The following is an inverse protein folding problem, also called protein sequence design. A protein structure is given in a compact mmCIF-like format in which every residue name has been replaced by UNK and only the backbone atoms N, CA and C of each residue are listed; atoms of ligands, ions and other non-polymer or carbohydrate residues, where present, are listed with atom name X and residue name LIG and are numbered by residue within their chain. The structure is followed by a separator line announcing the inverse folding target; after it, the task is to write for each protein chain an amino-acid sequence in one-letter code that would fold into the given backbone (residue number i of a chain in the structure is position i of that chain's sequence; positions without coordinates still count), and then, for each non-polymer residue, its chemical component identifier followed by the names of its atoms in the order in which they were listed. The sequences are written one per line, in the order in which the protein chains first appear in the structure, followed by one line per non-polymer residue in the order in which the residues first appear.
data_IF_477997789421
#
_entry.id   IF_477997789421
#
_cell.length_a   1.000
_cell.length_b   1.000
_cell.length_c   1.000
_cell.angle_alpha   90.00
_cell.angle_beta   90.00
_cell.angle_gamma   90.00
#
_symmetry.space_group_name_H-M   'P 1'
#
loop_
_entity.id
_entity.type
_entity.pdbx_description
1 polymer ?
#
# COMPACT_ATOMS: atom_id res chain seq x y z
N UNK A 1 3.91 16.68 -12.95
CA UNK A 1 3.23 15.34 -13.34
C UNK A 1 3.27 14.82 -11.86
N UNK A 2 2.17 14.35 -11.27
CA UNK A 2 2.08 13.82 -10.44
C UNK A 2 2.25 12.31 -10.09
N UNK A 3 3.27 11.97 -9.01
CA UNK A 3 3.90 10.27 -8.62
C UNK A 3 2.31 10.20 -7.88
N UNK A 4 2.25 8.47 -8.60
CA UNK A 4 1.04 7.50 -7.71
C UNK A 4 1.77 6.44 -6.92
N UNK A 5 1.44 6.05 -6.05
CA UNK A 5 1.97 4.38 -5.97
C UNK A 5 0.75 3.55 -5.68
N UNK A 6 0.25 2.10 -6.20
CA UNK A 6 -0.25 1.16 -5.78
C UNK A 6 -0.15 0.81 -4.49
N UNK A 7 -1.04 0.43 -3.79
CA UNK A 7 -0.92 -0.34 -2.64
C UNK A 7 -1.63 -1.84 -2.67
N UNK A 8 -0.24 -2.71 -2.31
CA UNK A 8 -0.60 -4.21 -2.31
C UNK A 8 -0.09 -4.66 -1.01
N UNK A 9 -1.14 -5.53 -0.55
CA UNK A 9 -0.98 -6.43 0.04
C UNK A 9 0.45 -7.40 0.25
N UNK A 10 0.77 -8.27 1.17
CA UNK A 10 1.66 -9.49 1.17
C UNK A 10 1.82 -10.42 0.20
N UNK A 11 0.80 -10.60 -0.34
CA UNK A 11 0.12 -11.26 -1.28
C UNK A 11 0.00 -11.07 -2.66
N UNK A 12 0.11 -9.56 -3.13
CA UNK A 12 0.59 -9.09 -4.36
C UNK A 12 -1.06 -8.25 -4.34
N UNK A 13 -2.15 -8.83 -3.95
CA UNK A 13 -3.67 -8.42 -4.06
C UNK A 13 -3.23 -6.89 -3.55
N UNK A 14 -3.57 -6.22 -4.59
CA UNK A 14 -4.10 -4.49 -4.53
C UNK A 14 -5.17 -4.22 -3.71
N UNK A 15 -4.95 -3.33 -2.40
CA UNK A 15 -6.10 -2.68 -1.45
C UNK A 15 -6.95 -1.75 -2.78
N UNK A 16 -8.18 -1.98 -2.53
CA UNK A 16 -9.06 -1.13 -3.21
C UNK A 16 -9.92 -0.07 -2.53
N UNK A 17 -9.92 -0.71 -1.42
CA UNK A 17 -10.66 0.50 -0.21
C UNK A 17 -9.56 0.12 1.39
N UNK A 18 -9.99 1.27 1.67
CA UNK A 18 -8.94 2.12 3.08
C UNK A 18 -9.49 0.72 4.29
N UNK A 19 -10.87 0.53 4.60
CA UNK A 19 -11.30 -0.44 5.34
C UNK A 19 -11.28 -1.76 5.20
N UNK A 20 -10.36 -2.20 4.15
CA UNK A 20 -9.92 -3.54 3.80
C UNK A 20 -8.33 -4.10 4.66
N UNK A 21 -8.00 -2.33 5.12
CA UNK A 21 -6.41 -2.97 5.95
C UNK A 21 -6.45 -2.30 8.05
N UNK A 22 -5.91 -3.54 8.15
CA UNK A 22 -5.96 -3.16 9.37
C UNK A 22 -4.62 -2.05 10.18
N UNK A 23 -4.53 -1.54 11.18
CA UNK A 23 -3.70 -0.67 11.81
C UNK A 23 -2.49 -1.34 12.05
N UNK A 24 -1.22 -0.95 11.79
CA UNK A 24 -0.21 -1.49 11.74
C UNK A 24 0.25 -2.63 10.52
N UNK A 25 -1.06 -3.07 9.70
CA UNK A 25 -0.39 -3.20 8.63
C UNK A 25 0.33 -3.50 7.72
N UNK A 26 1.24 -4.57 7.61
CA UNK A 26 1.89 -4.09 6.59
C UNK A 26 2.01 -3.87 5.11
N UNK A 27 2.19 -3.22 4.14
CA UNK A 27 2.17 -3.04 2.94
C UNK A 27 2.91 -3.09 1.79
N UNK A 28 2.69 -2.94 0.85
CA UNK A 28 3.84 -2.82 -1.09
C UNK A 28 3.29 -1.52 -1.32
N UNK A 29 3.98 -0.24 -1.64
CA UNK A 29 3.83 0.44 -2.22
C UNK A 29 4.30 0.51 -3.21
N UNK A 30 4.03 0.52 -4.23
CA UNK A 30 4.47 0.32 -5.86
C UNK A 30 4.31 1.51 -6.59
N UNK A 31 5.61 2.04 -7.36
CA UNK A 31 5.71 3.34 -7.74
C UNK A 31 6.22 3.10 -9.28
N UNK A 32 6.28 3.94 -10.35
CA UNK A 32 6.48 3.65 -11.53
C UNK A 32 8.28 3.18 -11.38
N UNK A 33 9.24 3.49 -10.81
CA UNK A 33 10.77 2.90 -10.60
C UNK A 33 11.11 1.95 -9.20
N UNK A 34 9.72 1.54 -9.21
CA UNK A 34 9.97 0.64 -7.99
C UNK A 34 8.95 -0.30 -7.02
N UNK A 35 9.40 -0.18 -5.38
CA UNK A 35 8.75 -0.27 -4.82
C UNK A 35 8.93 -0.22 -3.52
N UNK A 36 8.69 0.28 -2.53
CA UNK A 36 8.96 -0.51 -0.45
C UNK A 36 7.69 -0.40 0.16
N UNK A 37 8.39 -0.55 1.39
CA UNK A 37 7.29 -1.21 2.25
C UNK A 37 6.84 0.48 2.95
N UNK A 38 5.28 -0.31 3.65
CA UNK A 38 4.99 0.93 4.33
C UNK A 38 4.31 0.48 5.29
N UNK A 39 3.84 1.18 6.42
CA UNK A 39 2.85 0.66 7.83
C UNK A 39 1.72 1.49 7.55
N UNK A 40 0.20 0.81 7.90
CA UNK A 40 -0.97 1.89 7.95
C UNK A 40 -0.53 2.42 9.37
N UNK A 41 -0.43 3.81 9.04
CA UNK A 41 -0.78 4.34 10.85
C UNK A 41 -2.71 3.92 10.80
N UNK A 42 -3.17 3.84 11.89
CA UNK A 42 -4.41 3.94 11.69
C UNK A 42 -5.40 5.41 11.92
N UNK A 43 -6.41 5.16 11.53
CA UNK A 43 -7.20 6.30 10.92
C UNK A 43 -7.09 7.26 12.55
#
# INVERSE_FOLDING_TARGET
RRGYAVLQRADGAAVRDPAEVAADEELRARVAEGDFTVRVAGA
#
